data_IF_965280179631
#
_entry.id   IF_965280179631
#
_cell.length_a   1.000
_cell.length_b   1.000
_cell.length_c   1.000
_cell.angle_alpha   90.00
_cell.angle_beta   90.00
_cell.angle_gamma   90.00
#
_symmetry.space_group_name_H-M   'P 1'
#
loop_
_entity.id
_entity.type
_entity.pdbx_description
1 polymer ?
#
# COMPACT_ATOMS: atom_id res chain seq x y z
N UNK A 1 -12.39 -1.32 9.67
CA UNK A 1 -12.41 -1.60 8.36
C UNK A 1 -11.27 -2.45 8.34
N UNK A 2 -11.27 -2.89 6.98
CA UNK A 2 -10.42 -4.28 6.24
C UNK A 2 -10.09 -3.92 4.87
N UNK A 3 -8.88 -4.41 4.21
CA UNK A 3 -8.65 -4.32 3.19
C UNK A 3 -8.79 -5.72 2.07
N UNK A 4 -9.67 -5.76 1.13
CA UNK A 4 -10.04 -6.81 0.68
C UNK A 4 -8.88 -7.06 -0.70
N UNK A 5 -8.26 -8.63 -0.36
CA UNK A 5 -8.08 -8.71 -1.97
C UNK A 5 -8.93 -9.47 -3.33
N UNK A 6 -9.17 -9.22 -3.68
CA UNK A 6 -10.09 -9.16 -4.84
C UNK A 6 -10.14 -10.00 -5.65
N UNK A 7 -8.55 -10.22 -6.07
CA UNK A 7 -7.94 -11.13 -6.94
C UNK A 7 -6.68 -11.88 -6.25
N UNK A 8 -6.77 -12.44 -5.18
CA UNK A 8 -5.50 -12.83 -5.08
C UNK A 8 -4.81 -13.66 -5.78
N UNK A 9 -3.61 -13.60 -5.65
CA UNK A 9 -2.59 -14.51 -6.14
C UNK A 9 -2.36 -15.73 -5.51
N UNK A 10 -1.26 -16.56 -5.42
CA UNK A 10 -1.29 -17.92 -4.98
C UNK A 10 -0.02 -17.52 -3.83
N UNK A 11 -0.16 -17.87 -3.06
CA UNK A 11 0.44 -17.77 -1.20
C UNK A 11 -0.56 -16.04 -0.47
N UNK A 12 -1.12 -14.84 -1.12
CA UNK A 12 -1.96 -13.75 -0.36
C UNK A 12 -3.10 -14.54 0.20
N UNK A 13 -3.51 -13.94 1.04
CA UNK A 13 -4.52 -13.63 2.19
C UNK A 13 -5.99 -13.01 1.46
N UNK A 14 -7.05 -13.49 1.16
CA UNK A 14 -7.64 -12.90 0.84
C UNK A 14 -8.59 -11.36 1.41
N UNK A 15 -7.80 -11.54 2.67
CA UNK A 15 -8.40 -10.25 3.52
C UNK A 15 -7.07 -9.88 4.65
N UNK A 16 -6.82 -8.33 4.73
CA UNK A 16 -5.74 -7.65 5.47
C UNK A 16 -6.77 -6.97 6.31
N UNK A 17 -6.66 -7.44 7.55
CA UNK A 17 -7.10 -7.20 8.93
C UNK A 17 -5.58 -6.92 9.92
N UNK A 18 -6.19 -5.31 10.58
CA UNK A 18 -5.34 -5.39 11.76
C UNK A 18 -4.80 -6.19 13.01
N UNK A 19 -4.27 -6.11 13.59
CA UNK A 19 -4.10 -7.06 15.34
C UNK A 19 -5.16 -6.65 15.88
N UNK A 20 -5.66 -7.36 16.36
CA UNK A 20 -7.06 -7.53 17.38
C UNK A 20 -6.72 -7.11 18.96
N UNK A 21 -5.73 -7.15 19.00
CA UNK A 21 -5.16 -6.41 20.19
C UNK A 21 -4.80 -5.37 20.18
N UNK A 22 -5.05 -4.99 21.77
CA UNK A 22 -4.87 -3.30 22.16
C UNK A 22 -3.75 -3.62 23.08
N UNK A 23 -2.08 -2.55 22.67
CA UNK A 23 -1.59 -2.21 21.51
C UNK A 23 -1.71 -2.41 20.45
N UNK A 24 -2.20 -1.91 19.19
CA UNK A 24 -1.88 -1.91 17.84
C UNK A 24 -0.56 -2.53 17.23
N UNK A 25 -0.34 -3.52 17.41
CA UNK A 25 0.91 -4.18 16.29
C UNK A 25 0.98 -4.56 15.32
N UNK A 26 0.23 -4.48 14.59
CA UNK A 26 -0.21 -4.43 12.77
C UNK A 26 -1.16 -4.06 12.57
N UNK A 27 -1.03 -3.33 11.03
CA UNK A 27 -2.13 -2.60 10.68
C UNK A 27 -1.64 -3.10 9.25
N UNK A 28 -2.47 -2.66 8.37
CA UNK A 28 -2.92 -2.52 7.08
C UNK A 28 -2.67 -1.64 6.11
N UNK A 29 -2.00 -0.82 4.75
CA UNK A 29 -2.72 -0.28 3.88
C UNK A 29 -2.63 -0.23 2.55
N UNK A 30 -3.24 0.76 2.05
CA UNK A 30 -3.16 0.61 0.30
C UNK A 30 -2.25 1.50 -0.36
N UNK A 31 -1.42 1.61 -0.92
CA UNK A 31 -1.26 2.79 -2.13
C UNK A 31 -1.15 2.27 -3.43
N UNK A 32 -2.46 3.08 -3.86
CA UNK A 32 -2.71 3.09 -5.68
C UNK A 32 -2.67 3.89 -6.34
N UNK A 33 -2.10 3.78 -7.36
CA UNK A 33 -2.31 5.19 -8.57
C UNK A 33 -2.99 4.39 -9.35
N UNK A 34 -3.91 5.01 -9.43
CA UNK A 34 -5.64 4.52 -10.65
C UNK A 34 -5.88 6.05 -11.77
N UNK A 35 -6.43 6.07 -12.38
CA UNK A 35 -6.32 7.07 -13.17
C UNK A 35 -7.74 7.97 -12.88
N UNK A 36 -7.37 9.24 -12.65
CA UNK A 36 -8.92 10.41 -12.82
C UNK A 36 -9.60 10.26 -12.87
N UNK A 37 -10.81 10.94 -12.37
CA UNK A 37 -11.81 11.39 -13.39
C UNK A 37 -11.70 11.96 -14.46
N UNK A 38 -10.50 12.76 -14.97
CA UNK A 38 -10.17 13.16 -15.98
C UNK A 38 -8.90 11.83 -16.49
N UNK A 39 -9.38 11.07 -17.35
CA UNK A 39 -8.20 10.31 -17.95
C UNK A 39 -7.17 10.07 -18.27
N UNK A 40 -6.15 11.40 -18.55
CA UNK A 40 -5.05 12.01 -18.66
C UNK A 40 -4.61 12.28 -17.36
N UNK A 41 -5.03 12.13 -16.46
CA UNK A 41 -4.98 12.34 -14.79
C UNK A 41 -4.87 11.49 -14.02
N UNK A 42 -3.65 11.17 -13.38
CA UNK A 42 -4.04 9.74 -12.01
C UNK A 42 -4.71 10.82 -10.92
N UNK A 43 -4.47 9.54 -9.78
CA UNK A 43 -4.97 10.18 -8.78
C UNK A 43 -4.36 9.07 -7.88
N UNK A 44 -3.32 9.41 -7.09
CA UNK A 44 -2.89 8.85 -5.69
C UNK A 44 -3.62 8.46 -4.38
N UNK A 45 -3.83 7.13 -4.16
CA UNK A 45 -4.59 6.71 -3.15
C UNK A 45 -3.74 6.56 -1.91
N UNK A 46 -4.09 6.85 -0.67
CA UNK A 46 -2.91 6.33 0.40
C UNK A 46 -4.31 6.22 1.91
N UNK A 47 -4.10 4.90 1.87
CA UNK A 47 -4.96 4.75 2.64
C UNK A 47 -4.88 3.77 3.94
N UNK A 48 -4.69 3.64 4.90
CA UNK A 48 -4.92 2.66 5.91
C UNK A 48 -6.63 2.00 6.88
N UNK A 49 -6.38 1.06 6.85
CA UNK A 49 -7.59 0.04 7.83
C UNK A 49 -7.73 0.96 9.29
N UNK A 50 -6.13 1.87 9.39
CA UNK A 50 -6.38 2.78 10.85
C UNK A 50 -5.99 3.75 10.57
N UNK A 51 -6.02 5.12 11.27
CA UNK A 51 -4.86 6.19 11.36
C UNK A 51 -3.35 6.05 10.99
N UNK A 52 -3.22 4.48 11.71
CA UNK A 52 -1.56 4.46 11.30
C UNK A 52 -1.17 3.85 10.36
N UNK A 53 -2.03 3.63 9.83
CA UNK A 53 -1.73 3.26 8.76
C UNK A 53 -2.09 3.57 7.57
N UNK A 54 -2.81 4.99 7.69
CA UNK A 54 -2.74 6.16 6.46
C UNK A 54 -1.28 6.73 6.66
N UNK A 55 -0.98 7.50 7.86
CA UNK A 55 0.53 7.57 8.29
C UNK A 55 1.27 6.55 7.77
N UNK A 56 1.68 5.55 7.73
CA UNK A 56 2.34 4.37 6.97
C UNK A 56 2.52 4.57 5.99
N UNK A 57 1.12 4.46 5.09
CA UNK A 57 1.06 4.34 3.37
C UNK A 57 1.80 6.23 3.10
N UNK A 58 1.87 7.30 3.68
CA UNK A 58 2.25 8.74 3.58
C UNK A 58 3.72 8.60 3.77
N UNK A 59 4.16 8.04 4.58
CA UNK A 59 5.73 7.88 4.76
C UNK A 59 6.14 6.62 3.64
N UNK A 60 5.33 5.53 3.62
CA UNK A 60 6.03 5.11 2.18
C UNK A 60 6.40 5.91 1.35
N UNK A 61 5.50 6.21 0.72
CA UNK A 61 5.45 7.13 -0.91
C UNK A 61 6.43 8.56 -0.46
N UNK A 62 6.74 8.78 0.97
CA UNK A 62 8.25 10.17 0.70
C UNK A 62 8.79 9.79 1.06
N UNK A 63 9.25 8.29 1.52
CA UNK A 63 11.20 7.60 1.80
C UNK A 63 11.16 6.89 0.50
N UNK A 64 12.73 7.94 -0.15
CA UNK A 64 13.12 7.24 -1.48
C UNK A 64 13.54 5.87 -1.42
N UNK A 65 14.01 5.07 -0.69
CA UNK A 65 14.13 3.65 -0.60
C UNK A 65 13.02 2.97 -0.89
N UNK A 66 11.69 3.35 0.06
CA UNK A 66 10.59 2.48 -0.09
C UNK A 66 9.96 2.93 -1.81
N UNK A 67 10.11 4.04 -2.20
CA UNK A 67 9.94 4.21 -3.61
C UNK A 67 10.48 3.58 -4.55
N UNK A 68 11.65 3.34 -4.18
CA UNK A 68 12.26 2.48 -5.38
C UNK A 68 12.22 1.28 -5.40
N UNK A 69 12.01 0.84 -3.93
CA UNK A 69 11.57 -0.63 -3.90
C UNK A 69 10.20 -1.01 -4.67
N UNK A 70 9.10 -0.19 -4.60
CA UNK A 70 8.20 -0.02 -5.44
C UNK A 70 8.40 -0.28 -6.68
N UNK A 71 8.86 0.86 -7.34
CA UNK A 71 9.22 0.46 -8.67
C UNK A 71 10.05 -0.11 -9.12
N UNK A 72 11.05 -1.08 -8.50
CA UNK A 72 11.56 -2.36 -8.60
C UNK A 72 10.73 -3.38 -9.34
N UNK A 73 9.71 -3.34 -8.27
CA UNK A 73 8.75 -4.77 -8.10
C UNK A 73 7.37 -4.50 -9.24
N UNK A 74 7.15 -3.29 -9.55
CA UNK A 74 6.63 -2.96 -11.04
C UNK A 74 7.42 -3.24 -12.33
N UNK A 75 8.57 -2.80 -12.18
CA UNK A 75 9.12 -2.96 -13.04
C UNK A 75 9.51 -1.29 -14.10
N UNK A 76 9.26 -0.79 -13.24
CA UNK A 76 9.59 0.76 -13.69
C UNK A 76 10.83 1.19 -13.48
N UNK A 77 11.64 2.43 -14.43
CA UNK A 77 12.91 3.09 -14.18
C UNK A 77 12.93 4.01 -13.33
N UNK A 78 11.63 4.85 -13.25
CA UNK A 78 11.22 5.65 -12.46
C UNK A 78 9.41 6.37 -12.80
N UNK A 79 9.39 7.40 -11.78
CA UNK A 79 7.56 7.40 -11.56
C UNK A 79 7.44 8.01 -13.08
N UNK A 80 7.84 8.44 -13.46
CA UNK A 80 6.98 8.74 -14.56
C UNK A 80 6.60 7.58 -15.76
N UNK A 81 7.07 6.22 -15.69
CA UNK A 81 6.60 5.42 -16.15
C UNK A 81 5.81 3.91 -15.46
N UNK A 82 5.22 4.56 -14.39
CA UNK A 82 4.39 3.70 -13.50
C UNK A 82 2.65 4.25 -13.82
N UNK A 83 2.80 2.30 -14.74
CA UNK A 83 1.22 2.12 -15.04
C UNK A 83 0.36 2.53 -13.69
N UNK A 84 -0.99 2.18 -13.92
CA UNK A 84 -1.98 2.34 -12.81
C UNK A 84 -1.49 0.82 -11.92
N UNK A 85 -1.78 0.87 -10.71
CA UNK A 85 -1.62 -0.20 -9.74
C UNK A 85 -1.66 -0.32 -8.42
N UNK A 86 -2.09 -0.92 -7.66
CA UNK A 86 -2.64 -1.04 -6.06
C UNK A 86 -1.45 -1.67 -5.66
N UNK A 87 -0.86 -1.69 -4.29
CA UNK A 87 0.12 -1.78 -3.40
C UNK A 87 -0.75 -1.90 -2.12
N UNK A 88 -0.53 -3.44 -1.67
CA UNK A 88 -1.02 -3.45 0.16
C UNK A 88 0.31 -3.75 0.63
N UNK A 89 0.46 -2.85 1.55
CA UNK A 89 1.40 -2.53 2.90
C UNK A 89 1.04 -3.44 3.88
N UNK A 90 1.39 -4.63 4.46
CA UNK A 90 1.93 -4.30 6.29
C UNK A 90 2.52 -3.43 6.93
N UNK A 91 2.41 -2.99 7.90
CA UNK A 91 2.60 -2.05 8.83
C UNK A 91 2.80 -2.79 10.24
N UNK A 92 4.23 -2.97 10.45
CA UNK A 92 4.30 -3.52 12.15
C UNK A 92 4.08 -1.76 13.11
N UNK A 93 3.31 -1.88 13.69
CA UNK A 93 3.16 -1.18 15.14
C UNK A 93 3.61 -1.36 16.21
N UNK A 94 4.53 -0.07 16.78
CA UNK A 94 5.24 0.03 18.06
C UNK A 94 4.24 1.78 18.74
N UNK A 95 3.74 1.49 19.82
CA UNK A 95 3.51 2.59 20.68
C UNK A 95 2.97 3.61 19.87
N UNK A 96 2.21 2.87 18.83
CA UNK A 96 1.03 3.84 18.04
C UNK A 96 1.87 4.14 16.46
N UNK A 97 3.52 4.20 16.70
CA UNK A 97 3.59 4.41 15.38
C UNK A 97 4.20 3.24 14.75
N UNK A 98 4.35 3.55 13.23
CA UNK A 98 4.80 2.79 12.07
C UNK A 98 6.43 2.64 12.24
N UNK A 99 6.35 1.29 12.34
CA UNK A 99 8.52 1.29 12.45
C UNK A 99 8.61 0.24 11.58
N UNK A 100 7.70 -0.46 10.95
CA UNK A 100 8.18 -1.12 9.54
C UNK A 100 7.11 -1.15 8.23
N UNK A 101 7.41 -1.19 7.20
CA UNK A 101 6.19 -0.78 6.46
C UNK A 101 7.08 -1.85 4.74
N UNK A 102 6.05 -2.91 5.01
CA UNK A 102 6.58 -3.81 3.73
C UNK A 102 5.21 -4.07 2.46
N UNK A 103 5.73 -3.97 1.15
CA UNK A 103 4.47 -4.77 0.19
C UNK A 103 3.82 -6.24 0.37
N UNK A 104 3.00 -6.28 0.65
CA UNK A 104 2.91 -7.66 0.84
C UNK A 104 1.67 -8.26 -0.22
N UNK A 105 1.24 -7.57 -0.80
CA UNK A 105 0.52 -7.72 -2.64
C UNK A 105 0.91 -6.58 -3.40
N UNK A 106 1.21 -6.83 -4.40
CA UNK A 106 0.73 -5.79 -5.62
C UNK A 106 0.29 -6.06 -7.26
N UNK A 107 -0.34 -5.35 -7.56
CA UNK A 107 -1.22 -5.77 -8.58
C UNK A 107 -0.65 -4.48 -9.58
N UNK A 108 -0.35 -4.59 -10.94
CA UNK A 108 -0.05 -4.34 -11.96
C UNK A 108 -1.65 -3.55 -13.11
N UNK A 109 -1.96 -2.94 -13.03
CA UNK A 109 -3.46 -2.39 -14.53
C UNK A 109 -4.02 -2.34 -13.52
N UNK A 110 -5.20 -1.59 -14.13
CA UNK A 110 -6.46 -1.24 -13.42
C UNK A 110 -7.08 -2.50 -12.56
N UNK A 111 -7.92 -2.31 -11.65
CA UNK A 111 -8.94 -3.16 -11.07
C UNK A 111 -10.10 -3.29 -12.11
#
# INVERSE_FOLDING_TARGET
MAIFNVHPQPGETPTFLPSASRPLTQDFSIVALVRGLNPARSTLILAGVTTVGTQAATEFVCQPDSVQELLRQLGASNASEMKPFEAVLRVEVKHDVPVETKIVALRKGPP
#
